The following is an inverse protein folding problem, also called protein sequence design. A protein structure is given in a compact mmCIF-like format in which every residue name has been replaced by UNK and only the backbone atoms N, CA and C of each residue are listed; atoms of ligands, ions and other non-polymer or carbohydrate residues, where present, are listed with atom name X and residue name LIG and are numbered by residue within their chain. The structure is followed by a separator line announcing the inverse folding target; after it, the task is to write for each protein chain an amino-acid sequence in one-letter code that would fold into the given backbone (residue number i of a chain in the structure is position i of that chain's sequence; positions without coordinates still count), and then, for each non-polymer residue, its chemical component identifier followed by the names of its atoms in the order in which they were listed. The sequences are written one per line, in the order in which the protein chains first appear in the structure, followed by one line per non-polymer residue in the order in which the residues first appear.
data_IF_226037801820
#
_entry.id   IF_226037801820
#
_cell.length_a   1.000
_cell.length_b   1.000
_cell.length_c   1.000
_cell.angle_alpha   90.00
_cell.angle_beta   90.00
_cell.angle_gamma   90.00
#
_symmetry.space_group_name_H-M   'P 1'
#
loop_
_entity.id
_entity.type
_entity.pdbx_description
1 polymer ?
#
# COMPACT_ATOMS: atom_id res chain seq x y z
N UNK A 1 11.03 18.59 -2.22
CA UNK A 1 11.07 17.48 -2.75
C UNK A 1 9.87 16.76 -1.34
N UNK A 2 8.60 16.00 -1.55
CA UNK A 2 8.07 15.94 -0.75
C UNK A 2 9.12 14.39 -0.16
N UNK A 3 9.34 14.00 0.80
CA UNK A 3 10.21 12.74 1.28
C UNK A 3 9.20 11.48 1.16
N UNK A 4 8.97 11.15 -0.31
CA UNK A 4 8.71 9.78 0.07
C UNK A 4 8.85 9.22 0.83
N UNK A 5 8.10 9.02 2.28
CA UNK A 5 8.67 7.81 3.54
C UNK A 5 8.72 6.12 3.02
N UNK A 6 8.32 5.98 1.61
CA UNK A 6 8.54 4.72 1.05
C UNK A 6 8.23 4.43 -0.40
N UNK A 7 9.09 3.25 -0.86
CA UNK A 7 9.69 3.11 -2.12
C UNK A 7 8.46 3.35 -2.89
N UNK A 8 8.67 4.64 -3.83
CA UNK A 8 7.42 4.60 -4.71
C UNK A 8 7.30 3.30 -5.97
N UNK A 9 5.97 4.11 -6.54
CA UNK A 9 5.26 3.02 -7.49
C UNK A 9 6.06 2.99 -8.78
N UNK A 10 6.37 2.13 -9.44
CA UNK A 10 5.67 1.08 -9.18
C UNK A 10 6.21 -0.44 -8.61
N UNK A 11 5.19 -1.09 -8.04
CA UNK A 11 5.80 -2.31 -7.76
C UNK A 11 5.77 -3.08 -8.45
N UNK A 12 6.56 -4.60 -8.86
CA UNK A 12 6.35 -5.13 -9.44
C UNK A 12 5.98 -6.70 -8.66
N UNK A 13 5.52 -8.05 -9.02
CA UNK A 13 5.26 -8.86 -8.71
C UNK A 13 5.67 -10.32 -9.31
N UNK A 14 6.65 -10.71 -8.93
CA UNK A 14 7.69 -12.62 -9.49
C UNK A 14 6.83 -13.35 -8.81
N UNK A 15 6.54 -14.21 -8.96
CA UNK A 15 5.69 -15.15 -7.62
C UNK A 15 5.10 -14.88 -6.98
N UNK A 16 6.11 -14.95 -5.44
CA UNK A 16 5.54 -14.62 -4.32
C UNK A 16 7.28 -13.52 -3.63
N UNK A 17 7.57 -13.05 -4.85
CA UNK A 17 8.60 -11.70 -4.67
C UNK A 17 7.71 -10.82 -5.18
N UNK A 18 7.84 -9.32 -4.15
CA UNK A 18 7.46 -8.06 -4.86
C UNK A 18 8.67 -7.11 -4.81
N UNK A 19 8.56 -6.58 -5.87
CA UNK A 19 10.04 -6.10 -5.97
C UNK A 19 9.63 -4.56 -6.62
N UNK A 20 10.58 -3.23 -6.57
CA UNK A 20 10.76 -2.10 -7.41
C UNK A 20 12.22 -2.09 -8.13
N UNK A 21 11.96 -1.24 -9.02
CA UNK A 21 13.56 -0.93 -9.86
C UNK A 21 13.27 0.05 -9.93
N UNK A 22 14.68 0.28 -10.21
CA UNK A 22 15.36 2.22 -10.64
C UNK A 22 15.02 2.77 -12.04
N UNK A 23 15.92 3.49 -11.96
CA UNK A 23 15.36 4.27 -13.35
C UNK A 23 16.16 3.60 -14.89
N UNK A 24 17.34 2.56 -13.75
CA UNK A 24 18.17 1.85 -14.42
C UNK A 24 17.79 0.62 -14.85
N UNK A 25 17.10 0.14 -14.17
CA UNK A 25 15.92 -0.76 -14.22
C UNK A 25 16.55 -1.96 -13.10
N UNK A 26 17.17 -1.37 -12.23
CA UNK A 26 18.17 -2.34 -10.84
C UNK A 26 17.25 -2.45 -10.06
N UNK A 27 17.15 -3.67 -9.25
CA UNK A 27 16.53 -3.57 -7.87
C UNK A 27 17.02 -3.00 -7.28
N UNK A 28 15.85 -1.91 -6.62
CA UNK A 28 15.43 -0.70 -5.18
C UNK A 28 15.35 -1.81 -4.06
N UNK A 29 14.20 -2.52 -4.04
CA UNK A 29 13.62 -3.30 -3.24
C UNK A 29 12.98 -4.33 -3.52
N UNK A 30 13.64 -5.91 -2.86
CA UNK A 30 12.51 -7.19 -2.79
C UNK A 30 11.81 -7.08 -1.39
N UNK A 31 11.25 -7.86 -1.22
CA UNK A 31 10.70 -8.84 -0.02
C UNK A 31 9.41 -10.32 -0.33
N UNK A 32 9.92 -11.22 -0.11
CA UNK A 32 9.33 -12.71 -0.71
C UNK A 32 8.20 -12.76 0.63
N UNK A 33 7.27 -13.16 0.30
CA UNK A 33 6.32 -13.73 0.95
C UNK A 33 6.22 -15.37 1.24
N UNK A 34 7.13 -15.49 2.40
CA UNK A 34 7.32 -16.45 3.39
C UNK A 34 5.72 -17.22 3.92
N UNK A 35 6.02 -18.65 3.86
CA UNK A 35 4.40 -18.97 5.36
C UNK A 35 5.22 -20.15 5.97
N UNK A 36 4.89 -20.84 7.01
CA UNK A 36 5.10 -22.34 7.70
C UNK A 36 3.63 -23.09 7.53
N UNK A 37 2.59 -22.43 8.13
CA UNK A 37 1.38 -23.01 7.68
C UNK A 37 0.29 -22.62 6.88
N UNK A 38 0.84 -21.71 5.95
CA UNK A 38 -0.23 -20.65 4.98
C UNK A 38 -0.10 -22.18 3.25
N UNK A 39 -1.24 -21.61 2.85
CA UNK A 39 -1.16 -22.24 1.52
C UNK A 39 -0.51 -21.83 0.55
N UNK A 40 0.27 -22.56 -0.64
CA UNK A 40 0.67 -22.07 -1.65
C UNK A 40 -0.08 -20.63 -2.06
N UNK A 41 -1.17 -20.85 -2.16
CA UNK A 41 -2.36 -19.87 -2.55
C UNK A 41 -2.90 -18.75 -2.08
N UNK A 42 -2.65 -18.92 -0.99
CA UNK A 42 -2.69 -17.75 0.00
C UNK A 42 -1.49 -16.92 0.34
N UNK A 43 0.10 -17.79 -0.14
CA UNK A 43 1.07 -16.89 -0.10
C UNK A 43 1.11 -16.07 -1.84
N UNK A 44 0.37 -16.46 -2.66
CA UNK A 44 0.17 -16.07 -3.64
C UNK A 44 -0.87 -14.64 -3.62
N UNK A 45 -1.96 -14.64 -2.52
CA UNK A 45 -2.91 -13.66 -2.68
C UNK A 45 -2.21 -12.48 -1.70
N UNK A 46 -1.16 -12.98 -0.75
CA UNK A 46 -0.85 -12.18 -0.16
C UNK A 46 -0.03 -11.18 -0.52
N UNK A 47 0.80 -11.70 -1.78
CA UNK A 47 2.15 -11.31 -2.56
C UNK A 47 1.22 -10.32 -3.65
N UNK A 48 0.25 -10.39 -3.99
CA UNK A 48 -0.63 -9.88 -4.96
C UNK A 48 -1.18 -8.46 -3.57
N UNK A 49 -1.32 -8.70 -3.04
CA UNK A 49 -2.12 -7.81 -1.91
C UNK A 49 -1.01 -6.40 -1.73
N UNK A 50 0.31 -6.97 -1.27
CA UNK A 50 1.09 -6.06 -1.37
C UNK A 50 1.78 -5.75 -2.36
N UNK A 51 1.96 -5.95 -3.73
CA UNK A 51 2.24 -5.48 -4.65
C UNK A 51 1.50 -4.36 -5.19
N UNK A 52 0.15 -4.91 -4.99
CA UNK A 52 -0.89 -3.50 -4.94
C UNK A 52 -0.96 -2.12 -4.13
N UNK A 53 -0.10 -2.46 -2.91
CA UNK A 53 -0.54 -1.76 -1.68
C UNK A 53 -0.26 0.16 -2.19
N UNK A 54 1.06 0.47 -3.01
CA UNK A 54 0.83 2.09 -3.08
C UNK A 54 -0.42 2.11 -4.32
N UNK A 55 -0.75 1.54 -5.31
CA UNK A 55 -2.36 1.96 -5.66
C UNK A 55 -3.56 2.04 -4.86
N UNK A 56 -3.46 1.06 -4.03
CA UNK A 56 -4.83 1.33 -2.60
C UNK A 56 -4.57 2.46 -1.64
N UNK A 57 -2.84 2.50 -1.44
CA UNK A 57 -2.54 3.90 -0.82
C UNK A 57 -3.25 5.42 -1.42
N UNK A 58 -2.58 5.02 -2.76
CA UNK A 58 -3.00 6.98 -3.54
C UNK A 58 -5.10 6.43 -3.69
N UNK A 59 -5.39 5.66 -4.04
CA UNK A 59 -6.86 5.50 -4.24
C UNK A 59 -7.79 5.78 -3.23
N UNK A 60 -6.95 5.31 -1.38
CA UNK A 60 -7.98 5.86 -0.25
C UNK A 60 -7.30 7.14 -0.08
N UNK A 61 -6.01 7.81 -0.30
CA UNK A 61 -6.09 9.42 0.29
C UNK A 61 -7.06 10.15 -1.04
N UNK A 62 -7.22 10.04 -2.45
CA UNK A 62 -8.52 10.39 -3.41
C UNK A 62 -9.45 10.10 -2.70
N UNK A 63 -9.75 9.50 -1.98
CA UNK A 63 -11.00 8.94 -1.92
C UNK A 63 -11.12 9.73 -0.86
N UNK A 64 -10.49 9.70 0.25
CA UNK A 64 -10.83 10.51 1.87
C UNK A 64 -10.58 11.96 1.26
N UNK A 65 -9.67 12.42 0.59
CA UNK A 65 -9.85 13.83 -0.48
C UNK A 65 -11.12 14.38 -0.52
N UNK A 66 -12.05 13.27 -1.30
CA UNK A 66 -13.15 13.28 -2.03
C UNK A 66 -14.38 13.24 -0.85
N UNK A 67 -14.36 12.64 -0.07
CA UNK A 67 -15.18 12.40 1.15
C UNK A 67 -15.11 13.94 1.89
N UNK A 68 -13.87 14.05 2.40
CA UNK A 68 -13.87 15.48 3.77
C UNK A 68 -14.54 16.18 2.97
N UNK A 69 -15.00 16.53 1.62
CA UNK A 69 -15.97 17.62 1.68
C UNK A 69 -17.37 17.79 1.71
N UNK A 70 -17.85 16.07 1.94
CA UNK A 70 -19.59 15.66 1.89
C UNK A 70 -19.81 14.69 3.09
N UNK A 71 -18.62 14.79 3.89
CA UNK A 71 -18.74 13.75 5.24
C UNK A 71 -19.47 14.69 6.22
N UNK A 72 -20.67 13.50 6.86
CA UNK A 72 -21.54 13.86 8.00
C UNK A 72 -20.76 13.55 8.45
N UNK A 73 -21.19 14.25 9.74
CA UNK A 73 -21.23 13.57 11.41
C UNK A 73 -20.91 12.24 12.21
N UNK A 74 -22.41 11.67 10.95
CA UNK A 74 -22.22 10.09 11.09
C UNK A 74 -21.59 9.45 10.79
N UNK A 75 -20.59 9.68 9.61
CA UNK A 75 -19.42 9.08 8.91
C UNK A 75 -17.81 9.48 9.71
N UNK A 76 -18.21 10.43 10.30
CA UNK A 76 -16.73 10.82 11.17
C UNK A 76 -15.69 9.53 11.50
N UNK A 77 -16.67 8.68 11.74
CA UNK A 77 -15.38 7.38 12.60
C UNK A 77 -14.82 6.85 11.25
N UNK A 78 -15.28 6.49 9.95
CA UNK A 78 -15.05 6.02 8.60
C UNK A 78 -13.82 7.07 8.32
N UNK A 79 -14.04 8.30 8.37
CA UNK A 79 -13.04 8.84 7.96
C UNK A 79 -11.44 9.12 8.74
N UNK A 80 -11.78 9.33 10.11
CA UNK A 80 -10.64 8.47 11.21
C UNK A 80 -9.86 7.60 11.20
N UNK A 81 -10.78 6.38 10.53
CA UNK A 81 -10.06 4.97 10.41
C UNK A 81 -9.44 5.04 9.28
N UNK A 82 -9.74 5.79 8.48
CA UNK A 82 -9.06 5.75 6.80
C UNK A 82 -7.97 6.89 7.22
N UNK A 83 -7.91 7.95 7.82
CA UNK A 83 -6.62 8.74 7.79
C UNK A 83 -5.43 8.26 8.88
N UNK A 84 -6.03 7.37 9.58
CA UNK A 84 -5.42 6.48 10.58
C UNK A 84 -4.41 5.17 9.89
N UNK A 85 -5.57 4.67 8.92
CA UNK A 85 -4.18 3.86 7.81
C UNK A 85 -3.49 4.58 7.03
N UNK A 86 -3.86 5.74 6.62
CA UNK A 86 -2.68 6.20 5.70
C UNK A 86 -1.54 6.88 6.41
N UNK A 87 -1.82 7.13 7.31
CA UNK A 87 -0.97 7.73 8.74
C UNK A 87 -0.13 6.59 8.77
N UNK A 88 -0.94 5.44 9.23
CA UNK A 88 0.31 4.21 9.64
C UNK A 88 0.95 3.87 8.01
N UNK A 89 0.46 4.06 6.63
CA UNK A 89 1.33 3.67 6.16
C UNK A 89 2.63 4.58 5.58
N UNK A 90 2.14 5.60 5.79
CA UNK A 90 3.30 6.60 5.42
C UNK A 90 4.09 7.27 6.65
N UNK A 91 4.22 6.71 7.53
CA UNK A 91 5.35 6.61 8.62
C UNK A 91 4.74 8.46 9.62
N UNK A 92 3.83 8.71 9.27
CA UNK A 92 3.04 9.72 10.41
C UNK A 92 2.07 9.74 11.51
N UNK A 93 2.81 8.45 12.45
CA UNK A 93 1.73 7.81 13.60
C UNK A 93 2.62 8.74 14.46
#
# INVERSE_FOLDING_TARGET
MPEHKHTPAPWLLEGRTVYALNADGFNRFCAQVQGAQTTPAELEANARLICAAPDLLQALEDCTALLSCYCKEEHEQCMRDARAAIARATGQA
#
